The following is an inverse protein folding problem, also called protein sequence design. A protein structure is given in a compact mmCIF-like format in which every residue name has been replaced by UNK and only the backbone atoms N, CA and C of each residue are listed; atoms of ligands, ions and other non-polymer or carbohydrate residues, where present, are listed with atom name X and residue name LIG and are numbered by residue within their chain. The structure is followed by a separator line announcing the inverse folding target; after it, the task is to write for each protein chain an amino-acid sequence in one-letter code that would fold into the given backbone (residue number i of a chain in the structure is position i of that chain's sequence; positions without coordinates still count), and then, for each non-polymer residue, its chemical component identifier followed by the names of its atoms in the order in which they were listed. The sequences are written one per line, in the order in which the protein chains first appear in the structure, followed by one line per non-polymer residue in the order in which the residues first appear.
data_IF_860385042124
#
_entry.id   IF_860385042124
#
_cell.length_a   1.000
_cell.length_b   1.000
_cell.length_c   1.000
_cell.angle_alpha   90.00
_cell.angle_beta   90.00
_cell.angle_gamma   90.00
#
_symmetry.space_group_name_H-M   'P 1'
#
loop_
_entity.id
_entity.type
_entity.pdbx_description
1 polymer ?
#
# COMPACT_ATOMS: atom_id res chain seq x y z
N UNK A 1 16.05 17.88 16.26
CA UNK A 1 15.35 17.38 16.25
C UNK A 1 15.67 15.72 15.07
N UNK A 2 16.06 15.03 15.35
CA UNK A 2 17.47 14.05 14.51
C UNK A 2 16.07 13.07 13.88
N UNK A 3 16.18 12.86 12.86
CA UNK A 3 15.22 12.04 12.06
C UNK A 3 16.03 10.84 11.58
N UNK A 4 15.60 9.72 11.96
CA UNK A 4 16.48 9.03 11.62
C UNK A 4 16.28 8.21 10.42
N UNK A 5 17.55 7.68 9.77
CA UNK A 5 17.75 7.18 8.28
C UNK A 5 18.30 5.76 8.23
N UNK A 6 17.85 4.70 7.33
CA UNK A 6 18.66 3.42 7.89
C UNK A 6 19.99 3.01 7.92
N UNK A 7 20.68 4.20 7.19
CA UNK A 7 22.25 4.17 7.19
C UNK A 7 22.61 5.66 7.61
N UNK A 8 22.59 6.12 9.46
CA UNK A 8 23.14 6.55 10.31
C UNK A 8 22.37 8.03 10.32
N UNK A 9 22.63 8.71 11.41
CA UNK A 9 21.93 10.19 11.67
C UNK A 9 22.70 11.34 10.82
N UNK A 10 21.60 11.80 9.91
CA UNK A 10 22.00 13.30 9.43
C UNK A 10 21.51 14.28 10.06
N UNK A 11 22.76 15.27 10.31
CA UNK A 11 21.89 16.99 11.09
C UNK A 11 21.26 17.63 10.12
N UNK A 12 20.08 18.12 10.32
CA UNK A 12 19.75 18.97 9.68
C UNK A 12 19.79 20.79 9.82
N UNK A 13 20.90 21.08 9.29
CA UNK A 13 20.94 22.28 9.28
C UNK A 13 20.02 23.42 8.94
N UNK A 14 18.84 23.82 9.38
CA UNK A 14 18.13 24.89 9.16
C UNK A 14 18.53 25.85 9.09
N UNK A 15 19.13 26.29 8.07
CA UNK A 15 19.77 27.64 7.37
C UNK A 15 18.20 28.13 6.67
N UNK A 16 17.52 29.67 7.08
CA UNK A 16 16.65 29.96 5.99
C UNK A 16 17.36 30.29 4.78
N UNK A 17 17.09 30.34 3.66
CA UNK A 17 17.70 30.26 2.43
C UNK A 17 15.94 31.31 2.21
N UNK A 18 16.53 32.75 2.01
CA UNK A 18 15.24 33.51 1.92
C UNK A 18 14.95 33.71 0.66
N UNK A 19 14.76 32.81 -0.54
CA UNK A 19 14.88 33.24 -1.59
C UNK A 19 14.51 31.66 -3.12
N UNK A 20 13.21 31.61 -2.87
CA UNK A 20 12.25 31.75 -3.98
C UNK A 20 10.88 31.72 -3.52
N UNK A 21 10.08 32.99 -2.77
CA UNK A 21 8.84 32.69 -2.65
C UNK A 21 8.04 32.79 -3.98
N UNK A 22 7.23 31.82 -3.99
CA UNK A 22 6.45 32.17 -5.09
C UNK A 22 5.39 32.98 -5.19
N UNK A 23 5.67 34.10 -5.08
CA UNK A 23 5.14 35.15 -5.32
C UNK A 23 4.58 35.77 -7.22
N UNK A 24 3.48 35.11 -6.97
CA UNK A 24 3.26 35.32 -8.37
C UNK A 24 3.55 37.46 -8.79
N UNK A 25 3.70 37.74 -10.18
CA UNK A 25 4.29 38.70 -10.52
C UNK A 25 3.70 40.19 -10.07
N UNK A 26 2.50 40.06 -8.96
CA UNK A 26 2.02 41.18 -8.86
C UNK A 26 1.70 41.39 -6.75
N UNK A 27 2.29 40.00 -6.37
CA UNK A 27 2.19 39.78 -4.88
C UNK A 27 1.11 39.56 -4.24
N UNK A 28 -0.18 39.00 -4.81
CA UNK A 28 -1.35 38.51 -4.47
C UNK A 28 -0.88 37.20 -3.85
N UNK A 29 -2.17 36.57 -3.42
CA UNK A 29 -2.40 35.11 -3.07
C UNK A 29 -3.15 34.31 -4.35
N UNK A 30 -2.41 33.67 -4.60
CA UNK A 30 -3.15 32.36 -6.11
C UNK A 30 -4.33 31.60 -5.51
N UNK A 31 -4.88 31.86 -6.39
CA UNK A 31 -6.72 30.95 -6.16
C UNK A 31 -6.00 29.88 -5.67
N UNK A 32 -5.01 29.05 -6.03
CA UNK A 32 -4.72 27.39 -5.64
C UNK A 32 -3.87 27.75 -4.57
N UNK A 33 -3.10 28.54 -3.84
CA UNK A 33 -2.85 28.65 -2.60
C UNK A 33 -3.65 29.30 -1.89
N UNK A 34 -5.12 29.67 -1.95
CA UNK A 34 -6.07 30.34 -1.25
C UNK A 34 -6.83 28.90 -1.07
N UNK A 35 -7.15 28.06 -1.68
CA UNK A 35 -7.92 27.23 -1.56
C UNK A 35 -7.17 25.77 -0.90
N UNK A 36 -5.53 25.51 -0.94
CA UNK A 36 -5.03 24.52 -0.11
C UNK A 36 -5.18 25.46 1.18
N UNK A 37 -4.77 26.69 1.36
CA UNK A 37 -5.29 27.14 2.80
C UNK A 37 -6.81 26.73 3.27
N UNK A 38 -7.47 27.21 2.53
CA UNK A 38 -8.97 26.60 3.05
C UNK A 38 -9.17 25.53 3.39
N UNK A 39 -8.72 24.38 2.70
CA UNK A 39 -8.51 23.08 2.84
C UNK A 39 -8.19 22.47 4.01
N UNK A 40 -6.84 23.24 4.65
CA UNK A 40 -6.22 23.38 5.84
C UNK A 40 -7.21 23.98 7.18
N UNK A 41 -8.02 24.48 6.85
CA UNK A 41 -9.16 25.46 8.02
C UNK A 41 -8.55 26.46 8.02
N UNK A 42 -7.39 27.41 7.26
CA UNK A 42 -6.92 28.16 7.61
C UNK A 42 -7.47 29.62 6.59
N UNK A 43 -8.03 30.53 7.07
CA UNK A 43 -8.26 31.87 6.18
C UNK A 43 -7.17 32.53 6.21
N UNK A 44 -6.87 32.70 4.37
CA UNK A 44 -5.70 33.53 3.91
C UNK A 44 -5.67 34.77 4.26
N UNK A 45 -7.05 35.54 4.08
CA UNK A 45 -7.17 37.20 4.62
C UNK A 45 -6.82 37.33 5.75
N UNK A 46 -6.34 36.79 6.73
CA UNK A 46 -5.95 36.72 7.98
C UNK A 46 -4.60 36.62 8.60
N UNK A 47 -4.02 36.29 7.57
CA UNK A 47 -2.36 35.70 7.88
C UNK A 47 -1.66 37.05 7.80
N UNK A 48 -0.52 37.11 8.40
CA UNK A 48 0.45 37.89 8.20
C UNK A 48 1.63 37.93 7.13
N UNK A 49 2.04 38.17 6.62
CA UNK A 49 3.26 38.26 5.21
C UNK A 49 4.01 36.38 5.65
N UNK A 50 4.85 36.84 7.20
CA UNK A 50 5.32 35.64 7.37
C UNK A 50 4.59 34.50 7.81
N UNK A 51 3.60 34.50 8.55
CA UNK A 51 2.78 33.32 8.51
C UNK A 51 1.95 32.73 6.99
N UNK A 52 1.90 33.58 6.33
CA UNK A 52 1.08 33.12 4.75
C UNK A 52 2.65 32.23 4.49
N UNK A 53 3.96 32.96 4.46
CA UNK A 53 4.87 32.46 3.79
C UNK A 53 5.37 30.16 4.65
N UNK A 54 5.12 30.67 5.56
CA UNK A 54 5.10 29.59 6.61
C UNK A 54 4.05 28.52 6.51
N UNK A 55 2.97 29.07 6.32
CA UNK A 55 1.97 27.85 5.80
C UNK A 55 2.21 27.78 4.67
N UNK A 56 2.46 28.19 3.21
CA UNK A 56 2.97 28.08 2.15
C UNK A 56 4.06 26.50 2.10
N UNK A 57 5.11 26.78 2.66
CA UNK A 57 6.10 25.90 2.70
C UNK A 57 5.65 24.51 3.48
N UNK A 58 4.79 24.61 4.34
CA UNK A 58 4.11 23.40 5.10
C UNK A 58 2.97 22.84 4.46
N UNK A 59 1.75 23.58 4.13
CA UNK A 59 1.67 23.00 2.19
C UNK A 59 2.68 22.30 1.49
N UNK A 60 3.04 22.94 0.97
CA UNK A 60 4.69 22.00 -0.09
C UNK A 60 4.87 20.98 0.67
N UNK A 61 5.26 20.81 2.01
CA UNK A 61 5.81 19.74 2.54
C UNK A 61 5.28 18.42 2.44
N UNK A 62 3.98 18.79 3.02
CA UNK A 62 2.64 17.63 2.64
C UNK A 62 2.42 17.53 1.42
N UNK A 63 2.59 18.13 0.33
CA UNK A 63 2.03 17.67 -1.01
C UNK A 63 3.12 17.07 -1.44
N UNK A 64 4.72 17.06 -0.95
CA UNK A 64 6.11 16.13 -1.70
C UNK A 64 5.81 14.91 -0.60
N UNK A 65 5.18 14.94 0.48
CA UNK A 65 5.03 13.76 1.22
C UNK A 65 3.85 12.72 0.75
N UNK A 66 2.46 13.56 0.31
CA UNK A 66 1.63 12.92 -0.55
C UNK A 66 1.70 12.51 -1.84
N UNK A 67 2.82 13.19 -2.58
CA UNK A 67 3.39 12.52 -3.66
C UNK A 67 4.30 11.45 -3.53
N UNK A 68 5.28 11.45 -2.74
CA UNK A 68 6.03 9.95 -2.36
C UNK A 68 5.02 9.03 -1.99
N UNK A 69 4.29 9.17 -1.05
CA UNK A 69 3.05 8.12 -1.23
C UNK A 69 2.54 7.40 -1.86
N UNK A 70 2.47 8.43 -3.23
CA UNK A 70 1.38 7.83 -4.52
C UNK A 70 2.73 7.17 -4.91
N UNK A 71 3.56 7.52 -4.80
CA UNK A 71 5.02 6.66 -6.03
C UNK A 71 5.20 5.15 -5.71
N UNK A 72 4.36 4.58 -4.63
CA UNK A 72 4.08 3.07 -4.86
C UNK A 72 2.96 2.71 -5.80
N UNK A 73 3.33 2.17 -6.76
CA UNK A 73 2.67 1.37 -7.62
C UNK A 73 1.49 0.76 -6.54
N UNK A 74 -0.47 0.80 -7.06
CA UNK A 74 -0.96 0.22 -6.33
C UNK A 74 -1.29 -1.31 -6.83
N UNK A 75 0.08 -2.24 -7.84
CA UNK A 75 -0.19 -3.36 -8.09
C UNK A 75 0.84 -4.29 -7.00
N UNK A 76 2.13 -3.13 -6.80
CA UNK A 76 2.70 -3.88 -5.50
C UNK A 76 2.43 -3.87 -4.07
N UNK A 77 1.58 -2.81 -3.98
CA UNK A 77 1.11 -3.29 -2.25
C UNK A 77 -0.14 -4.38 -2.24
N UNK A 78 -1.10 -4.43 -3.51
CA UNK A 78 -1.73 -5.57 -3.80
C UNK A 78 -1.33 -6.71 -4.15
N UNK A 79 -0.17 -7.03 -4.83
CA UNK A 79 0.53 -8.21 -4.68
C UNK A 79 0.91 -8.67 -3.41
N UNK A 80 1.70 -7.75 -2.46
CA UNK A 80 2.09 -8.49 -1.50
C UNK A 80 0.74 -8.57 -0.24
N UNK A 81 -0.57 -7.88 -0.55
CA UNK A 81 -1.58 -8.44 0.48
C UNK A 81 -2.30 -10.15 -0.22
N UNK A 82 -1.98 -9.94 -1.45
CA UNK A 82 -2.20 -11.23 -1.82
C UNK A 82 -1.30 -12.66 -2.13
N UNK A 83 0.31 -12.08 -1.49
CA UNK A 83 0.72 -13.61 -0.62
C UNK A 83 0.23 -13.43 0.98
N UNK A 84 -0.36 -12.38 1.72
CA UNK A 84 -1.46 -12.66 2.73
C UNK A 84 -2.54 -13.48 2.36
N UNK A 85 -3.36 -13.34 1.38
CA UNK A 85 -4.37 -14.34 1.71
C UNK A 85 -3.71 -15.88 0.57
N UNK A 86 -2.55 -16.05 0.25
CA UNK A 86 -1.73 -16.75 0.00
C UNK A 86 -2.01 -17.74 1.32
N UNK A 87 -1.09 -17.06 2.45
CA UNK A 87 -1.07 -17.79 4.35
C UNK A 87 -2.19 -18.19 4.47
N UNK A 88 -3.09 -17.14 4.52
CA UNK A 88 -4.32 -17.46 4.79
C UNK A 88 -4.99 -18.66 4.42
N UNK A 89 -5.15 -19.38 2.98
CA UNK A 89 -5.50 -20.67 2.70
C UNK A 89 -4.33 -21.57 3.21
N UNK A 90 -3.10 -21.58 2.76
CA UNK A 90 -1.94 -22.52 3.57
C UNK A 90 -2.68 -22.96 5.07
N UNK A 91 -2.92 -21.56 6.00
CA UNK A 91 -3.18 -21.97 7.60
C UNK A 91 -4.52 -23.18 7.51
N UNK A 92 -5.11 -22.62 6.70
CA UNK A 92 -6.62 -23.79 6.82
C UNK A 92 -5.77 -24.65 6.26
N UNK A 93 -5.41 -25.07 5.11
CA UNK A 93 -5.20 -26.15 4.33
C UNK A 93 -3.97 -27.05 5.46
N UNK A 94 -3.40 -26.40 6.52
CA UNK A 94 -2.53 -26.94 7.61
C UNK A 94 -2.96 -27.73 8.37
N UNK A 95 -4.50 -27.04 8.84
CA UNK A 95 -5.32 -27.75 10.15
C UNK A 95 -4.97 -29.32 9.78
N UNK A 96 -5.72 -30.01 11.24
CA UNK A 96 -6.00 -31.26 11.21
C UNK A 96 -7.55 -31.59 11.69
N UNK A 97 -8.51 -31.95 11.18
CA UNK A 97 -8.33 -32.08 9.44
C UNK A 97 -8.21 -30.63 8.65
N UNK A 98 -7.46 -30.65 7.86
CA UNK A 98 -7.69 -29.67 6.59
C UNK A 98 -9.18 -29.03 6.77
N UNK A 99 -8.84 -27.83 6.92
CA UNK A 99 -10.56 -26.68 6.52
C UNK A 99 -10.51 -26.39 4.93
N UNK A 100 -11.23 -27.11 4.25
CA UNK A 100 -11.26 -26.81 2.63
C UNK A 100 -12.36 -26.08 2.54
N UNK A 101 -13.19 -26.01 3.04
CA UNK A 101 -14.37 -24.65 3.45
C UNK A 101 -13.52 -23.33 3.49
N UNK A 102 -13.00 -23.06 4.49
CA UNK A 102 -12.26 -21.77 4.55
C UNK A 102 -11.34 -21.45 3.39
N UNK A 103 -10.23 -22.92 3.46
CA UNK A 103 -9.27 -22.28 2.52
C UNK A 103 -10.01 -22.06 1.19
N UNK A 104 -11.07 -22.85 0.47
CA UNK A 104 -11.25 -22.47 -0.89
C UNK A 104 -11.96 -21.09 -0.77
N UNK A 105 -12.32 -20.07 0.10
CA UNK A 105 -12.67 -18.69 0.52
C UNK A 105 -11.41 -18.24 -0.06
N UNK A 106 -10.25 -18.30 0.69
CA UNK A 106 -8.89 -17.63 0.17
C UNK A 106 -8.55 -17.89 -1.10
N UNK A 107 -8.01 -19.40 -1.42
CA UNK A 107 -7.73 -19.75 -3.04
C UNK A 107 -8.78 -19.18 -3.87
N UNK A 108 -10.01 -18.95 -4.17
CA UNK A 108 -10.62 -18.21 -4.87
C UNK A 108 -10.76 -16.59 -5.11
N UNK A 109 -10.54 -16.10 -3.89
CA UNK A 109 -10.16 -14.26 -3.72
C UNK A 109 -8.87 -14.62 -4.56
N UNK A 110 -7.80 -14.99 -3.90
CA UNK A 110 -6.75 -15.06 -5.16
C UNK A 110 -6.44 -15.28 -6.44
N UNK A 111 -7.27 -16.57 -6.55
CA UNK A 111 -7.61 -16.48 -8.04
C UNK A 111 -8.73 -15.50 -8.83
N UNK A 112 -9.16 -14.40 -8.18
CA UNK A 112 -10.30 -13.55 -9.20
C UNK A 112 -9.81 -12.46 -8.99
N UNK A 113 -8.26 -11.69 -7.94
CA UNK A 113 -7.63 -10.62 -8.64
C UNK A 113 -6.65 -11.16 -9.72
N UNK A 114 -5.66 -12.10 -9.06
CA UNK A 114 -4.57 -12.87 -10.16
C UNK A 114 -5.37 -12.80 -11.58
N UNK A 115 -5.85 -13.07 -11.91
CA UNK A 115 -7.14 -14.14 -13.33
C UNK A 115 -7.17 -12.77 -13.67
N UNK A 116 -7.71 -11.48 -12.99
CA UNK A 116 -8.54 -10.27 -13.56
C UNK A 116 -7.35 -9.66 -13.76
N UNK A 117 -6.16 -8.93 -12.91
CA UNK A 117 -5.22 -8.16 -12.95
C UNK A 117 -3.93 -8.55 -13.95
N UNK A 118 -3.40 -10.04 -13.26
CA UNK A 118 -2.70 -10.48 -14.23
C UNK A 118 -1.50 -9.46 -14.92
N UNK A 119 -1.33 -8.63 -16.01
CA UNK A 119 -0.70 -8.01 -16.60
C UNK A 119 0.00 -6.81 -15.55
N UNK A 120 -1.12 -6.52 -15.15
CA UNK A 120 -1.56 -5.38 -14.16
C UNK A 120 0.16 -5.25 -12.81
N UNK A 121 0.42 -6.68 -12.49
CA UNK A 121 1.36 -7.29 -11.71
C UNK A 121 2.57 -7.31 -12.39
N UNK A 122 2.77 -6.80 -13.56
CA UNK A 122 4.16 -6.75 -14.08
C UNK A 122 5.07 -8.21 -14.03
N UNK A 123 5.99 -7.93 -13.24
CA UNK A 123 7.46 -8.86 -12.75
C UNK A 123 6.81 -9.60 -12.04
N UNK A 124 5.56 -9.19 -11.13
CA UNK A 124 5.04 -10.24 -10.12
C UNK A 124 3.99 -10.98 -10.50
N UNK A 125 3.76 -10.68 -11.51
CA UNK A 125 2.51 -11.87 -12.19
C UNK A 125 2.79 -13.51 -12.37
N UNK A 126 4.10 -13.47 -12.64
CA UNK A 126 4.33 -15.22 -12.91
C UNK A 126 4.82 -15.72 -11.20
N UNK A 127 4.70 -14.50 -10.24
CA UNK A 127 4.73 -15.56 -8.97
C UNK A 127 3.64 -15.41 -8.33
N UNK A 128 2.74 -14.32 -8.42
CA UNK A 128 1.73 -15.17 -7.96
C UNK A 128 0.68 -16.37 -8.61
N UNK A 129 0.88 -16.13 -9.55
CA UNK A 129 0.26 -17.51 -10.73
C UNK A 129 0.70 -18.78 -10.04
N UNK A 130 2.43 -18.92 -9.85
CA UNK A 130 2.55 -19.92 -9.20
C UNK A 130 2.45 -20.13 -7.70
N UNK A 131 2.27 -19.21 -7.38
CA UNK A 131 1.83 -19.54 -5.61
C UNK A 131 0.31 -20.03 -5.62
N UNK A 132 -0.30 -19.54 -6.53
CA UNK A 132 -1.72 -20.05 -6.93
C UNK A 132 -1.81 -21.28 -7.46
N UNK A 133 -1.36 -21.79 -8.16
CA UNK A 133 -1.44 -23.30 -8.61
C UNK A 133 -0.27 -24.21 -7.83
N UNK A 134 0.45 -23.59 -6.73
CA UNK A 134 1.03 -24.50 -5.47
C UNK A 134 -0.08 -24.90 -4.79
N UNK A 135 -0.99 -23.56 -4.47
CA UNK A 135 -2.35 -23.98 -3.61
C UNK A 135 -3.36 -24.70 -3.72
N UNK A 136 -3.46 -24.74 -4.89
CA UNK A 136 -4.33 -25.42 -5.82
C UNK A 136 -3.69 -27.04 -5.81
N UNK A 137 -2.85 -27.16 -6.26
CA UNK A 137 -2.12 -28.46 -5.83
C UNK A 137 -2.59 -29.21 -4.56
N UNK A 138 -1.80 -28.32 -3.59
CA UNK A 138 -2.26 -28.96 -2.56
C UNK A 138 -3.62 -29.28 -2.07
N UNK A 139 -4.36 -28.29 -2.04
CA UNK A 139 -5.60 -28.72 -1.75
C UNK A 139 -5.87 -30.03 -2.42
N UNK A 140 -5.88 -30.47 -3.64
CA UNK A 140 -6.42 -31.47 -4.22
C UNK A 140 -5.63 -32.66 -3.40
N UNK A 141 -4.41 -32.85 -3.56
CA UNK A 141 -4.01 -33.57 -2.75
C UNK A 141 -4.23 -34.19 -0.90
N UNK A 142 -4.56 -33.17 -0.55
CA UNK A 142 -5.19 -32.89 0.90
C UNK A 142 -6.56 -33.78 0.58
N UNK A 143 -7.15 -33.66 -0.41
CA UNK A 143 -8.85 -33.64 -0.67
C UNK A 143 -8.72 -35.60 -0.57
N UNK A 144 -8.13 -35.76 -1.66
CA UNK A 144 -7.26 -37.18 -1.75
C UNK A 144 -6.96 -37.84 -0.81
N UNK A 145 -6.27 -37.27 0.12
CA UNK A 145 -5.70 -37.94 1.46
C UNK A 145 -6.71 -38.05 2.42
N UNK A 146 -7.80 -37.06 2.57
CA UNK A 146 -9.06 -37.12 3.48
C UNK A 146 -9.81 -38.12 3.31
N UNK A 147 -10.16 -38.30 1.83
CA UNK A 147 -10.97 -38.85 1.25
C UNK A 147 -10.44 -40.40 1.66
N UNK A 148 -9.62 -40.69 1.06
CA UNK A 148 -8.77 -42.19 1.06
C UNK A 148 -8.76 -42.65 2.59
N UNK A 149 -8.65 -41.76 3.83
CA UNK A 149 -9.13 -42.44 5.11
C UNK A 149 -10.23 -42.54 5.71
N UNK A 150 -11.50 -41.58 5.04
CA UNK A 150 -12.72 -41.74 4.95
C UNK A 150 -12.99 -43.30 4.78
N UNK A 151 -12.54 -43.66 3.60
CA UNK A 151 -13.06 -44.55 3.13
C UNK A 151 -12.49 -46.17 3.55
N UNK A 152 -11.46 -46.07 4.41
CA UNK A 152 -10.63 -46.78 5.13
C UNK A 152 -11.86 -48.12 5.88
N UNK A 153 -12.27 -49.35 5.61
CA UNK A 153 -13.41 -50.15 6.61
C UNK A 153 -13.44 -49.93 7.86
N UNK A 154 -11.93 -49.69 8.55
CA UNK A 154 -11.51 -50.31 9.88
C UNK A 154 -11.26 -48.87 10.95
N UNK A 155 -12.76 -47.82 11.03
CA UNK A 155 -12.27 -47.02 11.86
C UNK A 155 -13.52 -46.78 12.74
#
# INVERSE_FOLDING_TARGET
MSLWTPDGERPVSRTPNPASVAVGESGAITPELRAALAEAGIDADTLTPEQLAQATAMIEEMGRVREEMLSVPAADIIANHLMGIYELAAIHLGQNPPNFAEATVAIEALRAVVDRLDDAFGENAAVLRQALSQLQLTFVQLKEHAEAIGESPDA
#
